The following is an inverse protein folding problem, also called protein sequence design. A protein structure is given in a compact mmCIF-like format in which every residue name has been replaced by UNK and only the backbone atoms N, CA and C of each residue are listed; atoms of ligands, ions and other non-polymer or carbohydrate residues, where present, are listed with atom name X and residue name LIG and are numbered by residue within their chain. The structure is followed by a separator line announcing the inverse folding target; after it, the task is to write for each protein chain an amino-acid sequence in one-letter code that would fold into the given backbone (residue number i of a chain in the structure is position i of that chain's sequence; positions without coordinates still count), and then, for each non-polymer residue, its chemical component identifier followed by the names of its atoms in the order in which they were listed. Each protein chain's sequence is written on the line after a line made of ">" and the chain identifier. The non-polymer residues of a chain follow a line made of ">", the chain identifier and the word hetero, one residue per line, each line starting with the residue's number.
data_IF_071491996398
#
_entry.id   IF_071491996398
#
_cell.length_a   1.000
_cell.length_b   1.000
_cell.length_c   1.000
_cell.angle_alpha   90.00
_cell.angle_beta   90.00
_cell.angle_gamma   90.00
#
_symmetry.space_group_name_H-M   'P 1'
#
loop_
_entity.id
_entity.type
_entity.pdbx_description
1 polymer ?
#
# COMPACT_ATOMS: atom_id res chain seq x y z
N UNK A 1 16.75 18.56 9.33
CA UNK A 1 16.32 17.57 10.11
C UNK A 1 15.32 16.41 9.30
N UNK A 2 14.09 16.96 8.47
CA UNK A 2 13.67 15.84 7.64
C UNK A 2 14.31 14.89 6.57
N UNK A 3 15.68 16.24 5.97
CA UNK A 3 16.44 15.00 5.26
C UNK A 3 17.65 14.93 5.91
N UNK A 4 17.93 14.63 7.29
CA UNK A 4 18.96 14.05 8.35
C UNK A 4 18.18 12.45 8.41
N UNK A 5 16.64 12.52 8.88
CA UNK A 5 15.68 11.74 8.91
C UNK A 5 15.97 10.58 7.89
N UNK A 6 15.58 11.39 6.78
CA UNK A 6 15.60 10.78 5.39
C UNK A 6 16.47 10.03 5.27
N UNK A 7 17.84 10.33 5.18
CA UNK A 7 18.96 9.46 5.01
C UNK A 7 19.59 8.51 5.87
N UNK A 8 18.65 8.55 7.21
CA UNK A 8 18.89 7.50 8.02
C UNK A 8 18.24 5.88 7.84
N UNK A 9 17.30 6.14 7.23
CA UNK A 9 15.91 5.24 7.51
C UNK A 9 16.14 4.56 6.00
N UNK A 10 15.74 5.87 4.83
CA UNK A 10 16.14 4.91 3.28
C UNK A 10 17.36 4.61 3.04
N UNK A 11 17.77 3.71 3.63
CA UNK A 11 19.80 3.92 3.03
C UNK A 11 19.88 2.71 2.16
N UNK A 12 18.85 1.77 1.42
CA UNK A 12 18.73 1.23 0.57
C UNK A 12 18.13 1.43 -0.68
N UNK A 13 16.90 1.72 -0.14
CA UNK A 13 15.73 2.29 -1.22
C UNK A 13 15.30 3.72 -0.41
N UNK A 14 14.98 4.17 -1.96
CA UNK A 14 14.35 5.38 -1.45
C UNK A 14 12.87 5.47 -1.56
N UNK A 15 12.64 6.54 -0.18
CA UNK A 15 11.07 6.73 -0.69
C UNK A 15 10.32 6.56 -1.89
N UNK A 16 10.72 7.15 -2.73
CA UNK A 16 9.63 7.10 -4.30
C UNK A 16 9.99 5.48 -4.37
N UNK A 17 10.94 4.67 -4.61
CA UNK A 17 11.31 3.41 -4.96
C UNK A 17 10.28 2.29 -3.96
N UNK A 18 10.36 2.89 -2.51
CA UNK A 18 9.14 2.05 -2.14
C UNK A 18 7.68 2.45 -2.03
N UNK A 19 7.60 3.55 -2.65
CA UNK A 19 5.75 3.75 -3.22
C UNK A 19 5.58 2.75 -4.74
N UNK A 20 6.27 3.87 -5.40
CA UNK A 20 6.90 2.42 -6.83
C UNK A 20 6.43 0.92 -6.57
N UNK A 21 7.11 0.20 -5.33
CA UNK A 21 7.12 -1.20 -5.37
C UNK A 21 5.74 -1.32 -4.64
N UNK A 22 4.92 -0.13 -3.47
CA UNK A 22 3.61 -0.57 -3.18
C UNK A 22 2.49 -0.52 -4.50
N UNK A 23 2.73 0.62 -4.87
CA UNK A 23 1.77 0.56 -6.44
C UNK A 23 1.82 -0.35 -6.83
N UNK A 24 3.17 -1.02 -7.50
CA UNK A 24 3.03 -2.40 -8.21
C UNK A 24 2.43 -3.25 -7.16
N UNK A 25 2.92 -3.45 -6.12
CA UNK A 25 2.02 -5.11 -5.78
C UNK A 25 0.70 -4.68 -5.50
N UNK A 26 0.21 -3.82 -5.72
CA UNK A 26 -1.26 -3.45 -5.22
C UNK A 26 -2.21 -3.41 -6.72
N UNK A 27 -1.45 -2.97 -7.44
CA UNK A 27 -1.76 -3.66 -9.21
C UNK A 27 -1.85 -4.59 -9.55
N UNK A 28 -1.04 -5.69 -8.84
CA UNK A 28 -1.23 -6.69 -9.03
C UNK A 28 -2.01 -7.89 -8.09
N UNK A 29 -2.15 -7.49 -7.08
CA UNK A 29 -3.27 -8.11 -6.03
C UNK A 29 -4.58 -7.26 -6.87
N UNK A 30 -4.93 -6.09 -7.48
CA UNK A 30 -5.99 -6.23 -8.45
C UNK A 30 -6.01 -6.60 -9.25
N UNK A 31 -4.94 -7.00 -10.27
CA UNK A 31 -5.15 -7.75 -11.42
C UNK A 31 -5.60 -8.97 -10.87
N UNK A 32 -5.13 -9.66 -9.79
CA UNK A 32 -5.50 -10.80 -9.67
C UNK A 32 -6.63 -11.02 -8.85
N UNK A 33 -7.29 -10.50 -8.38
CA UNK A 33 -8.52 -10.24 -7.85
C UNK A 33 -9.45 -10.03 -9.18
N UNK A 34 -9.74 -9.09 -9.86
CA UNK A 34 -10.68 -9.53 -11.17
C UNK A 34 -10.35 -10.62 -12.27
N UNK A 35 -9.19 -10.70 -12.23
CA UNK A 35 -8.39 -12.09 -13.89
C UNK A 35 -8.27 -12.92 -13.54
N UNK A 36 -7.99 -13.54 -11.74
CA UNK A 36 -7.91 -14.98 -11.27
C UNK A 36 -8.78 -15.64 -11.71
N UNK A 37 -8.60 -17.25 -12.05
CA UNK A 37 -9.18 -18.05 -12.20
C UNK A 37 -10.51 -18.41 -10.97
N UNK A 38 -9.85 -17.89 -9.93
CA UNK A 38 -10.73 -18.19 -8.60
C UNK A 38 -10.43 -16.86 -8.27
N UNK A 39 -12.54 -15.98 -8.62
CA UNK A 39 -12.64 -14.86 -7.58
C UNK A 39 -12.37 -14.67 -6.54
N UNK A 40 -11.33 -14.50 -6.45
CA UNK A 40 -10.58 -14.29 -4.83
C UNK A 40 -11.34 -13.45 -3.67
N UNK A 41 -11.36 -13.92 -2.52
CA UNK A 41 -12.33 -13.54 -1.75
C UNK A 41 -12.12 -12.25 -1.31
N UNK A 42 -10.97 -11.22 -1.60
CA UNK A 42 -10.72 -10.34 -2.14
C UNK A 42 -11.88 -9.54 -3.08
N UNK A 43 -12.30 -10.32 -4.45
CA UNK A 43 -13.60 -9.20 -5.11
C UNK A 43 -14.86 -9.54 -4.54
N UNK A 44 -14.93 -10.27 -3.12
CA UNK A 44 -16.31 -10.40 -2.25
C UNK A 44 -16.25 -9.14 -1.50
N UNK A 45 -15.23 -8.27 -1.43
CA UNK A 45 -15.34 -7.21 -0.35
C UNK A 45 -14.93 -6.08 -1.49
N UNK A 46 -14.85 -5.72 -2.59
CA UNK A 46 -14.80 -5.06 -3.81
C UNK A 46 -16.29 -4.62 -4.31
N UNK A 47 -16.90 -3.09 -4.14
CA UNK A 47 -18.23 -2.98 -4.89
C UNK A 47 -18.34 -3.76 -6.11
N UNK A 48 -19.72 -4.11 -6.22
CA UNK A 48 -19.91 -4.64 -7.30
C UNK A 48 -20.40 -3.92 -8.33
N UNK A 49 -19.96 -4.65 -9.62
CA UNK A 49 -20.17 -3.90 -10.81
C UNK A 49 -18.82 -2.88 -11.61
N UNK A 50 -17.75 -2.80 -10.78
CA UNK A 50 -16.53 -1.84 -10.39
C UNK A 50 -15.78 -2.78 -11.37
N UNK A 51 -14.92 -2.09 -12.22
CA UNK A 51 -14.09 -3.17 -13.22
C UNK A 51 -12.65 -2.29 -12.85
N UNK A 52 -11.33 -2.81 -12.31
CA UNK A 52 -10.03 -2.75 -11.77
C UNK A 52 -9.65 -1.18 -12.36
N UNK A 53 -10.15 -0.66 -13.99
CA UNK A 53 -9.70 0.68 -14.20
C UNK A 53 -10.83 1.66 -13.79
N UNK A 54 -11.77 1.40 -13.11
CA UNK A 54 -12.53 2.32 -12.41
C UNK A 54 -11.83 2.73 -10.81
N UNK A 55 -10.72 1.83 -10.37
CA UNK A 55 -10.27 2.32 -9.19
C UNK A 55 -8.84 3.30 -9.55
N UNK A 56 -9.06 4.51 -9.05
CA UNK A 56 -7.93 4.96 -8.87
C UNK A 56 -7.17 4.83 -7.95
N UNK A 57 -5.88 5.49 -7.71
CA UNK A 57 -5.31 5.18 -5.88
C UNK A 57 -4.83 6.35 -5.96
N UNK A 58 -4.52 7.13 -4.81
CA UNK A 58 -3.73 8.16 -4.37
C UNK A 58 -2.86 7.58 -3.19
N UNK A 59 -1.71 8.39 -2.94
CA UNK A 59 -0.38 7.87 -2.07
C UNK A 59 -1.40 9.01 -0.38
N UNK A 60 -1.64 8.36 0.66
CA UNK A 60 -1.91 8.43 1.74
C UNK A 60 -1.16 9.00 2.33
N UNK A 61 0.02 8.36 2.77
CA UNK A 61 1.12 9.19 3.51
C UNK A 61 2.23 7.82 3.17
N UNK A 62 3.49 8.70 4.02
CA UNK A 62 4.89 7.27 4.33
C UNK A 62 5.00 7.79 5.89
N UNK A 63 4.83 6.63 6.43
CA UNK A 63 4.85 6.84 8.30
C UNK A 63 5.98 6.30 8.53
N UNK A 64 6.76 6.51 9.24
CA UNK A 64 7.91 5.95 10.26
C UNK A 64 7.49 5.87 11.55
N UNK A 65 7.74 4.38 11.79
CA UNK A 65 7.42 3.87 13.33
C UNK A 65 9.11 3.76 13.65
N UNK A 66 9.47 4.50 15.03
CA UNK A 66 10.65 4.35 15.46
C UNK A 66 10.44 3.58 16.41
N UNK A 67 9.42 2.72 17.39
CA UNK A 67 9.17 2.15 18.22
C UNK A 67 7.32 1.58 17.80
N UNK A 68 6.85 0.58 18.06
CA UNK A 68 5.97 0.01 17.77
C UNK A 68 5.80 -1.40 18.50
N UNK A 69 4.50 -1.45 19.02
CA UNK A 69 4.39 -2.67 19.62
C UNK A 69 4.42 -3.77 19.01
N UNK A 70 4.04 -3.53 17.25
CA UNK A 70 3.51 -4.61 16.13
C UNK A 70 5.04 -4.82 15.36
N UNK A 71 5.72 -4.01 15.43
CA UNK A 71 7.41 -3.90 14.50
C UNK A 71 8.91 -3.85 15.55
N UNK A 72 9.41 -5.20 15.88
CA UNK A 72 10.15 -5.14 16.46
C UNK A 72 11.67 -4.08 15.80
N UNK A 73 11.62 -3.53 15.79
CA UNK A 73 12.40 -2.69 14.38
C UNK A 73 11.80 -1.39 14.05
N UNK A 74 12.63 -0.40 14.03
CA UNK A 74 12.17 0.64 13.22
C UNK A 74 11.37 0.10 11.66
N UNK A 75 10.27 0.78 11.12
CA UNK A 75 9.56 0.75 9.81
C UNK A 75 9.20 1.69 9.00
N UNK A 76 9.13 1.89 8.01
CA UNK A 76 8.09 2.33 7.33
C UNK A 76 7.33 2.16 6.99
N UNK A 77 5.97 2.32 6.68
CA UNK A 77 4.68 2.30 6.06
C UNK A 77 4.59 3.14 5.23
N UNK A 78 3.86 2.74 3.87
CA UNK A 78 3.53 3.38 2.46
C UNK A 78 2.38 3.00 2.47
N UNK A 79 1.36 3.83 2.72
CA UNK A 79 -0.27 3.30 2.75
C UNK A 79 -0.85 4.53 1.11
N UNK A 80 -1.38 3.80 0.84
CA UNK A 80 -2.73 3.93 -0.37
C UNK A 80 -4.07 4.09 -0.16
N UNK A 81 -4.60 5.20 -0.95
CA UNK A 81 -6.14 4.84 -0.45
C UNK A 81 -6.50 3.96 -2.25
N UNK A 82 -7.08 3.24 -2.15
CA UNK A 82 -8.05 2.77 -3.43
C UNK A 82 -9.08 3.67 -3.49
N UNK A 83 -9.68 4.34 -4.33
CA UNK A 83 -10.33 5.62 -4.50
C UNK A 83 -11.71 4.87 -5.76
N UNK A 84 -12.93 4.57 -6.24
CA UNK A 84 -13.81 5.09 -7.20
C UNK A 84 -14.07 6.20 -7.66
N UNK A 85 -13.25 6.26 -8.94
CA UNK A 85 -13.39 7.68 -9.58
C UNK A 85 -14.34 8.43 -9.73
N UNK A 86 -15.71 7.60 -10.10
CA UNK A 86 -16.74 7.92 -10.52
C UNK A 86 -17.25 9.07 -9.78
N UNK A 87 -17.32 8.37 -8.35
CA UNK A 87 -17.63 9.00 -6.87
C UNK A 87 -16.93 9.54 -6.14
N UNK A 88 -15.58 9.74 -6.60
CA UNK A 88 -14.26 10.31 -4.82
C UNK A 88 -14.80 9.17 -3.92
N UNK A 89 -15.33 7.84 -4.09
CA UNK A 89 -15.51 7.49 -2.85
C UNK A 89 -14.18 6.10 -2.44
N UNK A 90 -14.03 6.51 -1.27
CA UNK A 90 -12.72 5.57 -0.75
C UNK A 90 -13.41 4.64 -0.35
N UNK A 91 -12.54 3.38 -1.52
CA UNK A 91 -12.94 1.87 -1.17
C UNK A 91 -12.32 1.39 -0.16
N UNK A 92 -10.83 1.69 0.27
CA UNK A 92 -10.58 1.20 1.44
C UNK A 92 -8.47 1.29 1.39
N UNK A 93 -7.86 1.26 2.34
CA UNK A 93 -6.57 1.44 1.87
C UNK A 93 -5.61 0.34 2.35
N UNK A 94 -4.50 0.23 1.19
CA UNK A 94 -3.32 -0.48 1.51
C UNK A 94 -1.84 -0.42 1.79
N UNK A 95 -1.33 -0.87 2.42
CA UNK A 95 -0.20 -0.51 3.03
C UNK A 95 0.82 -1.70 2.86
N UNK A 96 2.14 -1.18 2.38
CA UNK A 96 3.08 -1.77 2.88
C UNK A 96 3.76 -1.83 4.06
N UNK A 97 4.50 -2.55 5.04
CA UNK A 97 5.56 -2.41 5.58
C UNK A 97 6.90 -2.36 5.53
N UNK A 98 7.58 -2.03 5.34
CA UNK A 98 9.16 -1.72 4.95
C UNK A 98 10.04 -1.80 6.06
N UNK A 99 10.92 -2.75 6.59
CA UNK A 99 12.00 -2.32 7.36
C UNK A 99 13.07 -1.38 6.92
N UNK A 100 14.17 -0.86 7.88
CA UNK A 100 14.93 0.50 7.15
C UNK A 100 16.23 -0.67 6.48
N UNK A 101 16.16 -1.71 5.89
CA UNK A 101 16.73 -2.07 4.44
C UNK A 101 16.40 -2.21 3.44
N UNK A 102 14.61 -1.86 3.37
CA UNK A 102 13.59 -1.44 1.98
C UNK A 102 13.10 -2.88 1.77
N UNK A 103 13.11 -3.94 3.03
CA UNK A 103 12.74 -5.19 2.59
C UNK A 103 11.41 -5.21 3.32
N UNK A 104 10.39 -5.89 2.23
CA UNK A 104 8.56 -5.64 2.67
C UNK A 104 8.55 -6.93 4.30
N UNK A 105 7.93 -6.17 5.12
CA UNK A 105 8.21 -7.37 6.23
C UNK A 105 6.37 -7.32 6.59
N UNK A 106 5.29 -6.67 6.46
CA UNK A 106 4.30 -7.14 6.45
C UNK A 106 3.44 -6.17 5.38
N UNK A 107 2.18 -6.58 4.82
CA UNK A 107 1.22 -6.27 4.01
C UNK A 107 -0.60 -6.32 4.93
N UNK A 108 -0.87 -5.16 4.68
CA UNK A 108 -2.13 -4.49 5.22
C UNK A 108 -3.20 -4.25 4.27
N UNK A 109 -4.29 -4.59 3.92
CA UNK A 109 -5.51 -4.36 3.47
C UNK A 109 -6.43 -4.37 4.11
N UNK A 110 -7.49 -3.02 4.18
CA UNK A 110 -8.29 -2.77 5.35
C UNK A 110 -9.36 -1.87 3.85
N UNK A 111 -10.59 -2.70 3.58
CA UNK A 111 -11.72 -2.58 2.97
C UNK A 111 -13.14 -1.81 3.54
N UNK A 112 -13.45 -0.70 3.28
CA UNK A 112 -14.71 -0.23 3.82
C UNK A 112 -15.80 -0.69 3.49
#
# INVERSE_FOLDING_TARGET
>A
MQKEIESLLFQKKTKDQLIEETLTSLSGLLADAYTGEDVNELRKMLPEKIQVEDIGVKLKNVSLYLDSIDFPVPSIEVSIVMMLEIKEFEIGVYSIIYDTQGEQIDEILIID
#
